data_IF_884309467565
#
_entry.id   IF_884309467565
#
_cell.length_a   1.000
_cell.length_b   1.000
_cell.length_c   1.000
_cell.angle_alpha   90.00
_cell.angle_beta   90.00
_cell.angle_gamma   90.00
#
_symmetry.space_group_name_H-M   'P 1'
#
loop_
_entity.id
_entity.type
_entity.pdbx_description
1 polymer ?
#
# COMPACT_ATOMS: atom_id res chain seq x y z
N UNK A 1 -9.19 22.30 29.81
CA UNK A 1 -8.11 21.12 29.36
C UNK A 1 -7.65 21.10 28.39
N UNK A 2 -6.88 21.67 27.69
CA UNK A 2 -6.07 21.70 26.31
C UNK A 2 -4.98 20.43 26.33
N UNK A 3 -6.05 19.50 25.75
CA UNK A 3 -5.23 18.53 25.07
C UNK A 3 -3.99 18.28 24.28
N UNK A 4 -3.36 17.80 24.73
CA UNK A 4 -1.88 17.73 24.35
C UNK A 4 -1.75 17.21 22.58
N UNK A 5 -0.87 17.64 21.16
CA UNK A 5 -0.95 17.42 20.14
C UNK A 5 -0.21 15.76 20.28
N UNK A 6 -1.00 14.79 19.71
CA UNK A 6 -0.50 13.44 19.50
C UNK A 6 1.01 13.62 18.95
N UNK A 7 1.73 13.38 20.00
CA UNK A 7 3.07 12.54 19.38
C UNK A 7 2.73 12.00 18.34
N UNK A 8 2.80 11.83 17.19
CA UNK A 8 3.10 10.52 16.43
C UNK A 8 3.98 9.64 17.15
N UNK A 9 3.91 8.58 17.44
CA UNK A 9 4.32 7.54 18.21
C UNK A 9 5.84 7.24 17.17
N UNK A 10 6.74 7.68 17.82
CA UNK A 10 8.05 7.32 17.26
C UNK A 10 8.36 5.96 16.47
N UNK A 11 8.80 5.72 15.27
CA UNK A 11 8.53 4.99 14.62
C UNK A 11 7.64 3.61 13.74
N UNK A 12 6.43 4.44 13.74
CA UNK A 12 5.31 3.95 13.28
C UNK A 12 5.35 3.55 11.89
N UNK A 13 5.47 4.89 11.06
CA UNK A 13 6.33 5.06 9.92
C UNK A 13 7.21 3.71 9.55
N UNK A 14 8.09 3.58 10.04
CA UNK A 14 8.79 2.09 10.45
C UNK A 14 8.05 0.71 10.61
N UNK A 15 7.28 1.00 11.44
CA UNK A 15 6.31 -0.43 11.34
C UNK A 15 5.42 -0.47 10.26
N UNK A 16 5.34 0.52 9.61
CA UNK A 16 4.25 0.37 8.63
C UNK A 16 5.08 0.05 7.44
N UNK A 17 6.27 0.34 7.11
CA UNK A 17 7.46 -0.17 6.43
C UNK A 17 7.80 -1.61 6.32
N UNK A 18 7.80 -1.80 7.63
CA UNK A 18 8.47 -3.44 7.83
C UNK A 18 6.92 -3.93 7.79
N UNK A 19 5.77 -4.26 7.83
CA UNK A 19 5.02 -4.77 7.19
C UNK A 19 4.56 -4.84 5.71
N UNK A 20 4.56 -3.63 5.47
CA UNK A 20 5.10 -3.83 4.00
C UNK A 20 6.02 -4.26 2.82
N UNK A 21 7.16 -4.29 3.82
CA UNK A 21 8.21 -5.38 3.26
C UNK A 21 7.57 -7.15 3.73
N UNK A 22 7.10 -7.41 4.52
CA UNK A 22 6.56 -8.32 4.29
C UNK A 22 5.70 -9.18 3.73
N UNK A 23 4.29 -8.39 3.65
CA UNK A 23 3.65 -8.34 2.38
C UNK A 23 3.95 -8.79 0.95
N UNK A 24 5.03 -7.44 0.69
CA UNK A 24 5.60 -7.58 -0.27
C UNK A 24 6.01 -9.01 -1.18
N UNK A 25 7.08 -9.47 0.03
CA UNK A 25 7.39 -10.72 0.13
C UNK A 25 7.04 -11.87 0.38
N UNK A 26 5.26 -12.14 1.11
CA UNK A 26 4.82 -12.83 0.68
C UNK A 26 3.87 -12.64 -0.61
N UNK A 27 3.59 -11.72 -1.09
CA UNK A 27 3.40 -11.73 -2.47
C UNK A 27 4.28 -12.23 -3.56
N UNK A 28 5.63 -12.11 -3.40
CA UNK A 28 6.41 -12.90 -4.50
C UNK A 28 6.84 -14.35 -4.03
N UNK A 29 6.77 -14.65 -3.26
CA UNK A 29 6.52 -16.27 -2.98
C UNK A 29 5.57 -16.95 -3.41
N UNK A 30 4.34 -16.30 -3.47
CA UNK A 30 2.99 -17.05 -3.46
C UNK A 30 2.96 -16.77 -5.49
N UNK A 31 3.56 -15.42 -5.52
CA UNK A 31 3.36 -15.34 -7.56
C UNK A 31 4.87 -16.70 -7.58
N UNK A 32 5.95 -17.04 -6.98
CA UNK A 32 6.88 -17.45 -7.91
C UNK A 32 6.81 -19.10 -7.03
N UNK A 33 5.49 -19.40 -6.74
CA UNK A 33 5.23 -21.01 -5.89
C UNK A 33 3.50 -21.24 -6.96
N UNK A 34 3.15 -20.75 -7.14
CA UNK A 34 1.64 -20.89 -7.73
C UNK A 34 1.73 -21.76 -9.35
N UNK A 35 1.01 -22.60 -9.10
CA UNK A 35 1.39 -23.31 -10.81
C UNK A 35 0.07 -22.82 -11.42
N UNK A 36 -0.65 -22.17 -10.51
CA UNK A 36 -1.91 -21.57 -11.32
C UNK A 36 -2.17 -20.24 -10.45
N UNK A 37 -1.89 -19.50 -11.38
CA UNK A 37 -2.10 -18.18 -10.70
C UNK A 37 -3.90 -17.78 -10.71
N UNK A 38 -4.64 -18.27 -11.41
CA UNK A 38 -6.07 -17.89 -11.67
C UNK A 38 -6.60 -18.38 -10.23
N UNK A 39 -6.06 -19.42 -9.30
CA UNK A 39 -6.30 -20.37 -8.30
C UNK A 39 -6.15 -19.40 -7.11
N UNK A 40 -4.81 -18.66 -7.01
CA UNK A 40 -4.58 -17.77 -5.97
C UNK A 40 -4.64 -16.45 -6.51
N UNK A 41 -5.67 -15.71 -7.19
CA UNK A 41 -5.44 -14.38 -8.02
C UNK A 41 -5.95 -13.47 -6.82
N UNK A 42 -7.24 -13.78 -6.00
CA UNK A 42 -7.75 -13.02 -4.99
C UNK A 42 -6.75 -12.83 -4.04
N UNK A 43 -6.29 -13.97 -3.42
CA UNK A 43 -5.35 -13.53 -2.06
C UNK A 43 -4.29 -13.03 -2.45
N UNK A 44 -3.58 -13.32 -3.59
CA UNK A 44 -2.28 -12.23 -4.33
C UNK A 44 -2.79 -11.24 -4.26
N UNK A 45 -3.92 -10.37 -5.16
CA UNK A 45 -4.03 -9.05 -4.90
C UNK A 45 -4.19 -8.55 -3.73
N UNK A 46 -4.65 -9.30 -2.60
CA UNK A 46 -5.02 -8.98 -1.65
C UNK A 46 -3.74 -8.72 -0.83
N UNK A 47 -2.96 -9.49 -0.83
CA UNK A 47 -1.18 -9.06 -0.38
C UNK A 47 -0.42 -7.76 -1.32
N UNK A 48 -0.84 -7.79 -1.97
CA UNK A 48 -0.35 -6.47 -3.01
C UNK A 48 -0.90 -5.40 -2.73
N UNK A 49 -2.74 -5.60 -2.81
CA UNK A 49 -2.79 -3.95 -2.06
C UNK A 49 -2.76 -3.47 -0.97
N UNK A 50 -2.35 -4.29 0.05
CA UNK A 50 -2.63 -4.45 1.39
C UNK A 50 -0.59 -3.87 1.74
N UNK A 51 0.05 -4.16 0.71
CA UNK A 51 1.34 -3.87 0.78
C UNK A 51 1.62 -2.66 0.55
N UNK A 52 0.80 -2.44 -0.62
CA UNK A 52 0.55 -0.96 -1.14
C UNK A 52 0.13 0.21 -0.24
N UNK A 53 -0.91 -0.14 0.74
CA UNK A 53 -1.57 0.80 1.41
C UNK A 53 -0.63 0.68 2.68
N UNK A 54 0.22 -0.34 3.05
CA UNK A 54 1.22 0.25 4.55
C UNK A 54 2.00 1.03 3.66
N UNK A 55 2.63 0.78 2.71
CA UNK A 55 3.84 1.87 1.99
C UNK A 55 3.19 3.19 2.16
N UNK A 56 2.03 3.46 1.75
CA UNK A 56 1.27 5.10 1.52
C UNK A 56 1.51 5.12 3.13
N UNK A 57 0.57 4.41 3.98
CA UNK A 57 0.56 4.90 5.37
C UNK A 57 1.84 4.93 5.95
N UNK A 58 3.08 4.67 5.57
CA UNK A 58 4.21 4.77 6.46
C UNK A 58 4.79 6.31 5.60
N UNK A 59 4.59 6.29 4.51
CA UNK A 59 4.80 8.11 3.81
C UNK A 59 3.97 9.01 4.92
N UNK A 60 2.41 8.62 4.74
CA UNK A 60 1.83 9.90 5.18
C UNK A 60 1.97 9.80 6.96
N UNK A 61 2.00 8.60 7.48
CA UNK A 61 2.69 9.01 9.03
C UNK A 61 4.19 9.86 9.16
N UNK A 62 5.23 9.59 8.26
CA UNK A 62 6.46 10.70 8.53
C UNK A 62 5.94 11.48 7.68
N UNK A 63 5.33 11.94 7.15
CA UNK A 63 4.57 13.43 7.06
C UNK A 63 3.65 14.12 8.35
N UNK A 64 3.58 13.44 9.33
CA UNK A 64 2.63 13.83 10.44
C UNK A 64 1.30 13.51 10.47
N UNK A 65 1.06 12.59 9.93
CA UNK A 65 -0.43 11.97 9.94
C UNK A 65 -0.66 11.23 11.30
N UNK A 66 -1.41 11.20 12.04
CA UNK A 66 -1.89 10.56 13.29
C UNK A 66 -2.41 9.45 13.05
N UNK A 67 -2.60 8.84 14.12
CA UNK A 67 -3.41 7.47 14.06
C UNK A 67 -5.11 7.37 13.83
N UNK A 68 -5.49 8.46 13.82
CA UNK A 68 -6.85 8.50 13.74
C UNK A 68 -6.91 9.25 12.48
N UNK A 69 -6.57 10.11 11.68
CA UNK A 69 -6.19 10.03 10.55
C UNK A 69 -6.17 9.67 9.46
N UNK A 70 -4.89 8.15 9.77
CA UNK A 70 -4.75 7.01 8.88
C UNK A 70 -5.90 6.15 8.80
N UNK A 71 -6.63 6.26 10.23
CA UNK A 71 -7.85 5.29 10.13
C UNK A 71 -8.76 5.72 9.15
N UNK A 72 -9.23 6.60 9.48
CA UNK A 72 -9.88 7.52 8.73
C UNK A 72 -9.95 7.67 7.48
N UNK A 73 -8.85 7.20 6.60
CA UNK A 73 -8.32 6.91 5.50
C UNK A 73 -8.99 5.52 5.06
N UNK A 74 -9.27 4.65 5.72
CA UNK A 74 -9.49 3.21 5.71
C UNK A 74 -8.30 2.27 4.78
N UNK A 75 -9.57 1.77 4.17
CA UNK A 75 -8.52 1.09 3.02
C UNK A 75 -8.76 1.70 1.43
N UNK A 76 -8.40 2.79 1.22
CA UNK A 76 -7.85 3.45 0.21
C UNK A 76 -7.28 3.98 -0.65
N UNK A 77 -6.53 3.45 -1.65
CA UNK A 77 -5.23 3.27 -2.02
C UNK A 77 -5.65 4.91 -2.48
N UNK A 78 -6.21 5.06 -3.43
CA UNK A 78 -6.38 6.29 -3.86
C UNK A 78 -6.43 7.67 -2.99
N UNK A 79 -6.89 7.30 -1.75
CA UNK A 79 -6.84 9.04 -1.10
C UNK A 79 -5.14 8.64 -0.19
N UNK A 80 -5.06 7.52 0.12
CA UNK A 80 -3.63 7.64 0.60
C UNK A 80 -2.27 7.92 -0.57
N UNK A 81 -2.54 7.47 -1.43
CA UNK A 81 -1.42 8.39 -2.83
C UNK A 81 -1.58 9.68 -2.86
N UNK A 82 -3.09 10.11 -3.08
CA UNK A 82 -3.03 11.34 -3.50
C UNK A 82 -2.92 12.67 -2.60
N UNK A 83 -3.16 11.83 -0.93
CA UNK A 83 -2.05 12.65 0.20
C UNK A 83 -1.05 12.62 -0.16
N UNK A 84 -0.34 11.30 -0.43
CA UNK A 84 1.21 10.89 -0.08
C UNK A 84 0.99 12.31 -1.31
N UNK A 85 1.04 12.14 -2.42
CA UNK A 85 1.88 13.45 -3.21
C UNK A 85 1.69 14.68 -3.06
N UNK A 86 0.49 15.04 -2.20
CA UNK A 86 0.23 15.99 -1.88
C UNK A 86 1.08 16.60 -0.69
N UNK A 87 1.74 15.70 0.23
CA UNK A 87 2.40 15.99 0.98
C UNK A 87 4.15 15.51 0.66
N UNK A 88 4.46 15.98 -0.66
CA UNK A 88 5.97 15.91 -1.29
C UNK A 88 6.23 14.73 -1.57
N UNK A 89 5.67 13.59 -1.83
CA UNK A 89 6.12 12.05 -1.65
C UNK A 89 6.07 12.24 -3.46
N UNK A 90 6.84 13.19 -4.31
CA UNK A 90 6.40 13.49 -5.53
C UNK A 90 7.32 11.94 -6.42
N UNK A 91 8.30 11.11 -5.94
CA UNK A 91 8.88 10.33 -6.71
C UNK A 91 7.78 9.09 -6.45
N UNK A 92 6.74 9.33 -5.99
CA UNK A 92 5.31 8.14 -6.14
C UNK A 92 4.86 8.26 -7.13
N UNK A 93 4.82 9.52 -7.74
CA UNK A 93 4.16 9.32 -9.10
C UNK A 93 4.63 9.07 -10.14
N UNK A 94 3.72 7.79 -10.50
CA UNK A 94 4.62 6.74 -11.88
C UNK A 94 2.69 6.88 -11.98
N UNK A 95 3.09 6.45 -13.25
CA UNK A 95 1.77 5.60 -14.42
C UNK A 95 1.41 4.82 -13.91
N UNK A 96 2.20 3.40 -13.65
CA UNK A 96 2.00 2.08 -13.45
C UNK A 96 0.99 2.06 -11.88
N UNK A 97 1.48 2.58 -11.20
CA UNK A 97 1.41 2.57 -9.72
C UNK A 97 -0.01 3.78 -9.48
N UNK A 98 -0.16 4.50 -10.38
CA UNK A 98 -1.63 5.53 -10.45
C UNK A 98 -2.99 4.28 -11.03
N UNK A 99 -2.47 3.06 -12.58
CA UNK A 99 -3.23 2.30 -12.88
C UNK A 99 -3.30 1.40 -11.54
N UNK A 100 -2.42 0.50 -11.14
CA UNK A 100 -2.67 -0.24 -10.12
C UNK A 100 -3.14 0.12 -8.92
N UNK A 101 -3.59 1.62 -8.55
CA UNK A 101 -4.04 1.85 -7.48
C UNK A 101 -5.51 2.22 -7.97
N UNK A 102 -6.11 3.21 -9.11
CA UNK A 102 -7.17 2.36 -9.70
C UNK A 102 -7.91 0.97 -10.06
N UNK A 103 -7.17 -0.02 -10.44
CA UNK A 103 -7.63 -1.17 -10.42
C UNK A 103 -7.62 -2.03 -9.06
N UNK A 104 -6.67 -1.26 -7.61
CA UNK A 104 -7.23 -1.65 -6.54
C UNK A 104 -8.18 -1.72 -5.69
N UNK A 105 -7.55 -0.13 -5.78
CA UNK A 105 -8.47 0.63 -4.58
C UNK A 105 -10.31 0.00 -4.02
N UNK A 106 -10.95 0.16 -5.33
CA UNK A 106 -12.24 -0.07 -4.49
C UNK A 106 -12.38 -1.93 -4.52
N UNK A 107 -11.52 -2.89 -4.73
CA UNK A 107 -11.92 -4.00 -4.15
C UNK A 107 -11.21 -4.66 -3.18
N UNK A 108 -9.63 -3.69 -2.77
CA UNK A 108 -9.39 -3.02 -1.52
C UNK A 108 -10.17 -2.42 -0.22
N UNK A 109 -10.77 -1.48 -0.89
CA UNK A 109 -11.52 -0.79 0.00
C UNK A 109 -12.65 -1.11 0.82
N UNK A 110 -13.46 -2.05 0.08
CA UNK A 110 -14.24 -3.27 0.60
C UNK A 110 -14.02 -4.51 0.84
N UNK A 111 -12.75 -4.47 0.72
CA UNK A 111 -12.44 -5.91 1.39
C UNK A 111 -12.80 -7.02 0.58
N UNK A 112 -13.07 -6.91 -0.51
CA UNK A 112 -14.03 -8.19 -1.51
C UNK A 112 -12.49 -8.75 -1.84
N UNK A 113 -11.24 -8.89 -1.54
CA UNK A 113 -10.19 -9.43 -1.85
C UNK A 113 -9.91 -10.59 -0.98
N UNK A 114 -11.00 -10.69 0.14
CA UNK A 114 -10.62 -11.56 1.54
C UNK A 114 -11.98 -12.71 1.11
N UNK A 115 -12.73 -13.10 -0.07
CA UNK A 115 -13.99 -13.64 -0.14
C UNK A 115 -13.89 -13.75 -1.40
N UNK A 116 -14.58 -15.32 -1.52
CA UNK A 116 -15.17 -15.99 -2.62
C UNK A 116 -16.04 -14.69 -3.58
N UNK A 117 -15.62 -13.83 -4.27
CA UNK A 117 -16.58 -13.13 -5.10
C UNK A 117 -16.22 -12.80 -6.31
N UNK A 118 -17.69 -11.83 -6.88
CA UNK A 118 -16.77 -11.73 -8.38
C UNK A 118 -16.53 -9.92 -8.15
N UNK A 119 -15.06 -10.12 -8.70
CA UNK A 119 -14.26 -8.59 -8.81
C UNK A 119 -14.92 -8.20 -9.80
N UNK A 120 -15.15 -6.84 -9.81
CA UNK A 120 -15.73 -6.14 -11.62
C UNK A 120 -14.30 -5.67 -11.90
N UNK A 121 -14.09 -5.82 -13.03
CA UNK A 121 -12.71 -5.17 -14.08
C UNK A 121 -12.04 -6.21 -14.22
N UNK A 122 -10.70 -5.66 -14.93
CA UNK A 122 -9.63 -6.57 -14.96
C UNK A 122 -8.40 -6.56 -13.93
N UNK A 123 -8.11 -7.23 -13.42
CA UNK A 123 -7.01 -7.20 -12.33
C UNK A 123 -5.53 -7.27 -13.48
N UNK A 124 -4.56 -6.16 -12.99
CA UNK A 124 -3.42 -6.27 -13.46
C UNK A 124 -2.45 -7.85 -13.66
N UNK A 125 -1.52 -7.75 -14.38
CA UNK A 125 -0.74 -8.79 -14.24
C UNK A 125 0.25 -9.06 -13.26
N UNK A 126 0.28 -10.21 -12.99
CA UNK A 126 1.10 -10.81 -11.31
C UNK A 126 2.70 -10.39 -11.18
N UNK A 127 3.39 -10.56 -12.42
CA UNK A 127 4.53 -10.19 -12.76
C UNK A 127 4.80 -8.60 -12.61
N UNK A 128 4.08 -7.78 -13.11
CA UNK A 128 4.34 -6.73 -12.95
C UNK A 128 3.88 -6.06 -11.62
N UNK A 129 2.56 -6.62 -10.97
CA UNK A 129 2.43 -6.35 -9.60
C UNK A 129 3.73 -6.39 -8.77
N UNK A 130 4.55 -7.48 -8.37
CA UNK A 130 5.51 -8.10 -8.07
C UNK A 130 6.69 -6.68 -8.57
N UNK A 131 7.01 -6.64 -9.34
CA UNK A 131 8.05 -5.64 -9.98
C UNK A 131 7.61 -4.18 -9.60
N UNK A 132 5.91 -3.97 -9.34
CA UNK A 132 6.29 -2.71 -8.75
C UNK A 132 5.74 -2.42 -7.47
N UNK A 133 5.63 -3.31 -6.66
CA UNK A 133 5.84 -3.73 -5.67
C UNK A 133 7.44 -3.00 -4.63
N UNK A 134 8.34 -3.87 -5.66
CA UNK A 134 9.37 -3.97 -5.69
C UNK A 134 9.99 -2.61 -5.58
N UNK A 135 9.89 -1.61 -6.55
CA UNK A 135 9.96 -0.52 -7.26
C UNK A 135 9.29 0.55 -5.93
N UNK A 136 8.38 0.50 -5.60
CA UNK A 136 7.70 1.18 -4.47
C UNK A 136 8.24 1.41 -3.07
N UNK A 137 8.51 0.01 -2.71
CA UNK A 137 8.91 -0.13 -1.54
C UNK A 137 10.84 0.70 -1.31
N UNK A 138 11.37 0.39 -2.62
CA UNK A 138 12.85 1.00 -2.68
C UNK A 138 12.64 2.34 -2.42
N UNK A 139 11.21 3.27 -3.28
CA UNK A 139 10.95 4.68 -3.04
C UNK A 139 10.20 4.76 -2.07
N UNK A 140 9.57 3.90 -1.04
CA UNK A 140 9.32 4.36 0.14
C UNK A 140 10.49 4.37 1.12
N UNK A 141 11.37 3.44 1.26
CA UNK A 141 12.98 3.46 1.71
C UNK A 141 13.19 4.72 1.84
N UNK A 142 13.76 5.15 0.52
CA UNK A 142 14.80 6.35 0.26
C UNK A 142 14.00 7.72 0.80
N UNK A 143 12.52 7.56 0.76
CA UNK A 143 11.59 8.92 1.07
C UNK A 143 12.06 8.86 2.47
N UNK A 144 11.73 8.11 3.89
CA UNK A 144 11.95 7.66 4.73
C UNK A 144 13.24 8.07 5.75
N UNK A 145 14.19 7.68 4.56
CA UNK A 145 15.27 7.32 5.28
C UNK A 145 16.48 9.26 4.88
N UNK A 146 15.37 10.29 4.00
CA UNK A 146 15.60 11.20 4.17
C UNK A 146 15.24 12.40 4.84
N UNK A 147 15.32 12.86 5.82
CA UNK A 147 14.83 13.98 6.91
C UNK A 147 13.80 15.00 6.01
N UNK A 148 12.61 15.17 6.17
CA UNK A 148 11.71 16.27 5.15
C UNK A 148 11.52 16.73 6.35
#
# INVERSE_FOLDING_TARGET
MTGAPGQASAGRDQQYLAYAEAYTEAAKRLADRADDMDVVSTPFFHLVAHALELMLKAVLSCQGRDEERLMMMGHSLERCYAQAIRGGADRLEDEDLAAFVEALDQPHAMQALRYPQWLHGPMPEPAQAVRLLSRQLDIVRTWLANEH
#
